data_IF_630319447406
#
_entry.id   IF_630319447406
#
_cell.length_a   1.000
_cell.length_b   1.000
_cell.length_c   1.000
_cell.angle_alpha   90.00
_cell.angle_beta   90.00
_cell.angle_gamma   90.00
#
_symmetry.space_group_name_H-M   'P 1'
#
loop_
_entity.id
_entity.type
_entity.pdbx_description
1 polymer ?
#
# COMPACT_ATOMS: atom_id res chain seq x y z
N UNK A 1 -17.27 -11.83 -4.06
CA UNK A 1 -16.10 -12.92 -3.77
C UNK A 1 -15.95 -13.54 -5.44
N UNK A 2 -17.00 -14.16 -6.23
CA UNK A 2 -16.84 -15.09 -7.35
C UNK A 2 -15.62 -14.02 -7.96
N UNK A 3 -16.14 -12.84 -8.22
CA UNK A 3 -14.97 -12.34 -8.83
C UNK A 3 -13.68 -11.90 -9.02
N UNK A 4 -13.86 -11.22 -7.26
CA UNK A 4 -12.19 -11.76 -6.23
C UNK A 4 -11.37 -12.08 -6.81
N UNK A 5 -12.32 -13.93 -6.48
CA UNK A 5 -11.34 -14.98 -7.20
C UNK A 5 -11.08 -15.11 -8.65
N UNK A 6 -11.46 -15.17 -9.19
CA UNK A 6 -11.49 -14.38 -10.71
C UNK A 6 -10.05 -13.96 -11.13
N UNK A 7 -10.57 -12.61 -10.18
CA UNK A 7 -9.18 -11.51 -10.61
C UNK A 7 -8.24 -12.15 -10.06
N UNK A 8 -8.15 -12.92 -9.13
CA UNK A 8 -6.77 -13.59 -8.81
C UNK A 8 -6.07 -14.62 -9.00
N UNK A 9 -6.64 -15.17 -9.98
CA UNK A 9 -6.21 -16.35 -10.60
C UNK A 9 -4.85 -16.49 -11.87
N UNK A 10 -5.46 -15.13 -12.68
CA UNK A 10 -4.63 -15.25 -13.77
C UNK A 10 -5.21 -13.92 -14.78
N UNK A 11 -4.06 -13.01 -15.42
CA UNK A 11 -4.39 -12.22 -15.89
C UNK A 11 -5.15 -12.53 -17.09
N UNK A 12 -4.85 -13.37 -17.79
CA UNK A 12 -6.39 -13.29 -19.62
C UNK A 12 -7.74 -13.12 -18.64
N UNK A 13 -8.57 -13.56 -16.82
CA UNK A 13 -9.33 -12.89 -16.74
C UNK A 13 -9.35 -11.88 -15.81
N UNK A 14 -8.38 -11.22 -14.99
CA UNK A 14 -8.57 -9.89 -14.95
C UNK A 14 -8.85 -9.19 -16.19
N UNK A 15 -7.80 -9.06 -17.60
CA UNK A 15 -8.50 -8.84 -18.89
C UNK A 15 -9.94 -8.74 -19.02
N UNK A 16 -10.43 -10.13 -18.78
CA UNK A 16 -11.84 -10.46 -18.87
C UNK A 16 -12.82 -9.33 -18.58
N UNK A 17 -12.67 -9.44 -17.32
CA UNK A 17 -13.26 -8.72 -16.05
C UNK A 17 -13.62 -7.06 -16.45
N UNK A 18 -11.95 -6.81 -17.02
CA UNK A 18 -12.13 -5.04 -17.47
C UNK A 18 -12.64 -5.13 -18.53
N UNK A 19 -12.99 -6.12 -19.85
CA UNK A 19 -13.63 -5.73 -21.23
C UNK A 19 -15.26 -5.90 -20.67
N UNK A 20 -15.55 -6.70 -20.15
CA UNK A 20 -16.72 -6.62 -19.60
C UNK A 20 -17.55 -5.56 -18.53
N UNK A 21 -16.42 -4.31 -18.45
CA UNK A 21 -17.02 -2.81 -17.78
C UNK A 21 -17.05 -3.20 -16.51
N UNK A 22 -16.76 -4.13 -15.68
CA UNK A 22 -17.21 -4.29 -15.07
C UNK A 22 -16.50 -3.05 -13.29
N UNK A 23 -15.31 -2.93 -14.10
CA UNK A 23 -14.56 -1.92 -13.25
C UNK A 23 -15.19 -0.71 -12.33
N UNK A 24 -16.48 0.48 -12.99
CA UNK A 24 -16.69 1.06 -13.08
C UNK A 24 -17.69 1.02 -11.07
N UNK A 25 -18.40 -0.52 -11.40
CA UNK A 25 -19.13 -1.14 -10.96
C UNK A 25 -18.17 -1.63 -9.53
N UNK A 26 -17.33 -1.90 -9.25
CA UNK A 26 -16.17 -2.53 -8.52
C UNK A 26 -15.86 -1.34 -7.58
N UNK A 27 -15.21 0.16 -8.79
CA UNK A 27 -15.31 0.89 -8.03
C UNK A 27 -16.03 1.75 -6.78
N UNK A 28 -17.06 1.29 -7.46
CA UNK A 28 -18.50 1.90 -6.76
C UNK A 28 -18.90 1.18 -5.54
N UNK A 29 -18.77 -0.17 -5.48
CA UNK A 29 -18.76 -1.08 -4.28
C UNK A 29 -17.84 -0.56 -3.10
N UNK A 30 -16.79 -0.10 -3.62
CA UNK A 30 -15.68 0.26 -2.68
C UNK A 30 -15.75 1.57 -1.87
N UNK A 31 -16.94 2.30 -1.93
CA UNK A 31 -17.85 3.59 -1.38
C UNK A 31 -19.01 3.04 -0.82
N UNK A 32 -19.57 1.91 -0.73
CA UNK A 32 -20.94 1.58 -0.26
C UNK A 32 -20.44 1.29 1.09
N UNK A 33 -21.46 1.36 2.23
CA UNK A 33 -21.32 1.30 3.36
C UNK A 33 -21.43 0.07 4.13
N UNK A 34 -22.11 -0.52 3.57
CA UNK A 34 -21.86 -1.86 3.25
C UNK A 34 -20.65 -2.73 3.93
N UNK A 35 -20.47 -3.11 4.87
CA UNK A 35 -18.63 -3.72 4.83
C UNK A 35 -18.37 -4.91 4.43
N UNK A 36 -19.15 -5.79 4.32
CA UNK A 36 -18.93 -6.94 3.26
C UNK A 36 -18.72 -6.75 1.76
N UNK A 37 -19.96 -5.71 1.59
CA UNK A 37 -19.70 -4.96 -0.29
C UNK A 37 -18.43 -4.44 -0.01
N UNK A 38 -17.91 -3.86 0.33
CA UNK A 38 -16.82 -2.85 0.29
C UNK A 38 -15.41 -3.20 0.69
N UNK A 39 -15.48 -4.81 1.76
CA UNK A 39 -14.53 -5.41 1.36
C UNK A 39 -14.27 -6.51 0.48
N UNK A 40 -15.40 -7.26 -0.34
CA UNK A 40 -15.18 -7.68 -1.63
C UNK A 40 -14.92 -7.18 -2.48
N UNK A 41 -15.24 -5.69 -2.68
CA UNK A 41 -14.80 -4.86 -3.63
C UNK A 41 -13.22 -4.42 -3.96
N UNK A 42 -12.66 -4.07 -2.88
CA UNK A 42 -11.45 -3.59 -1.88
C UNK A 42 -10.42 -4.93 -2.16
N UNK A 43 -10.77 -6.42 -2.12
CA UNK A 43 -10.23 -7.59 -2.30
C UNK A 43 -10.34 -7.65 -3.77
N UNK A 44 -11.06 -7.78 -4.46
CA UNK A 44 -11.34 -7.76 -5.78
C UNK A 44 -10.65 -6.63 -6.92
N UNK A 45 -10.29 -5.16 -6.24
CA UNK A 45 -9.23 -4.02 -6.47
C UNK A 45 -8.26 -4.50 -6.47
N UNK A 46 -7.77 -5.29 -5.30
CA UNK A 46 -6.13 -5.67 -5.15
C UNK A 46 -5.63 -6.48 -5.80
N UNK A 47 -6.86 -7.24 -6.25
CA UNK A 47 -6.41 -7.97 -7.23
C UNK A 47 -6.39 -7.41 -8.96
N UNK A 48 -6.94 -6.29 -8.94
CA UNK A 48 -7.28 -6.12 -10.47
C UNK A 48 -5.80 -4.77 -10.63
N UNK A 49 -5.05 -4.11 -9.74
CA UNK A 49 -4.60 -3.21 -9.71
C UNK A 49 -2.82 -3.44 -10.85
N UNK A 50 -3.00 -4.69 -10.60
CA UNK A 50 -1.77 -5.43 -11.50
C UNK A 50 -2.35 -4.54 -12.75
N UNK A 51 -3.47 -4.17 -12.97
CA UNK A 51 -3.66 -4.20 -14.85
C UNK A 51 -3.51 -2.80 -14.65
N UNK A 52 -2.27 -2.33 -15.88
CA UNK A 52 -2.44 -0.90 -16.70
C UNK A 52 -3.68 -0.17 -16.32
N UNK A 53 -4.86 -0.24 -17.11
CA UNK A 53 -5.98 0.15 -17.11
C UNK A 53 -6.37 1.09 -15.63
N UNK A 54 -6.42 -0.28 -14.40
CA UNK A 54 -7.00 0.00 -13.31
C UNK A 54 -5.86 1.34 -12.94
N UNK A 55 -4.31 0.48 -12.81
CA UNK A 55 -3.58 2.12 -12.36
C UNK A 55 -3.85 3.17 -13.04
N UNK A 56 -3.94 3.21 -14.41
CA UNK A 56 -4.90 4.62 -14.60
C UNK A 56 -5.55 5.37 -13.80
N UNK A 57 -6.66 4.67 -13.86
CA UNK A 57 -7.84 5.05 -12.98
C UNK A 57 -7.01 6.12 -11.51
N UNK A 58 -6.06 5.18 -10.84
CA UNK A 58 -5.53 5.81 -9.85
C UNK A 58 -5.08 7.21 -9.81
N UNK A 59 -4.31 7.17 -11.19
CA UNK A 59 -3.53 8.49 -11.86
C UNK A 59 -4.08 9.84 -12.13
N UNK A 60 -5.84 9.40 -12.74
CA UNK A 60 -6.51 10.60 -12.92
C UNK A 60 -6.64 11.61 -11.21
N UNK A 61 -6.73 12.61 -11.90
CA UNK A 61 -6.70 13.68 -10.43
C UNK A 61 -8.41 14.23 -11.23
N UNK A 62 -8.68 15.03 -9.75
CA UNK A 62 -10.32 15.27 -10.09
C UNK A 62 -11.11 14.28 -8.91
N UNK A 63 -11.08 12.94 -8.50
CA UNK A 63 -11.49 12.28 -8.36
C UNK A 63 -10.34 11.59 -6.60
N UNK A 64 -11.99 11.17 -6.07
CA UNK A 64 -11.56 10.23 -4.43
C UNK A 64 -11.33 9.17 -4.44
N UNK A 65 -10.56 8.24 -5.67
CA UNK A 65 -10.55 7.04 -5.39
C UNK A 65 -9.02 6.47 -4.65
N UNK A 66 -8.04 7.30 -4.72
CA UNK A 66 -6.89 7.31 -3.78
C UNK A 66 -6.91 7.52 -2.84
N UNK A 67 -7.78 9.01 -2.35
CA UNK A 67 -8.13 9.04 -1.16
C UNK A 67 -8.92 7.94 -0.46
N UNK A 68 -10.05 7.60 -0.87
CA UNK A 68 -10.45 6.15 -0.19
C UNK A 68 -9.81 4.96 -0.20
N UNK A 69 -8.95 4.73 -1.00
CA UNK A 69 -7.93 3.59 -0.96
C UNK A 69 -6.92 3.77 0.31
N UNK A 70 -6.63 5.06 0.38
CA UNK A 70 -5.76 5.94 1.35
C UNK A 70 -6.64 5.08 2.92
N UNK A 71 -7.07 6.09 3.06
CA UNK A 71 -8.72 5.78 4.32
C UNK A 71 -8.91 4.47 4.40
N UNK A 72 -9.07 3.46 3.68
CA UNK A 72 -9.52 2.33 4.26
C UNK A 72 -8.09 1.25 5.17
N UNK A 73 -6.99 1.75 4.10
CA UNK A 73 -6.14 1.22 4.93
C UNK A 73 -5.78 1.76 6.76
N UNK A 74 -7.01 2.57 7.50
CA UNK A 74 -7.06 2.65 8.30
C UNK A 74 -8.26 2.47 9.24
N UNK A 75 -9.31 1.85 8.63
CA UNK A 75 -10.02 1.14 9.07
C UNK A 75 -9.70 -0.35 9.96
N UNK A 76 -10.83 -0.68 10.81
CA UNK A 76 -10.48 -1.96 11.97
C UNK A 76 -10.67 -2.71 11.78
N UNK A 77 -10.91 -3.10 10.88
CA UNK A 77 -11.29 -4.63 9.84
C UNK A 77 -9.57 -5.34 9.10
N UNK A 78 -8.94 -5.76 9.57
CA UNK A 78 -7.90 -6.53 9.20
C UNK A 78 -7.89 -7.13 7.58
N UNK A 79 -9.25 -7.33 7.37
CA UNK A 79 -9.76 -8.29 6.03
C UNK A 79 -9.11 -6.87 4.74
N UNK A 80 -10.19 -6.10 5.22
CA UNK A 80 -10.17 -4.34 4.43
C UNK A 80 -8.88 -3.83 4.56
N UNK A 81 -8.36 -3.60 5.76
CA UNK A 81 -7.13 -2.99 5.87
C UNK A 81 -5.94 -3.77 5.12
N UNK A 82 -5.87 -5.10 4.79
CA UNK A 82 -4.85 -5.89 4.42
C UNK A 82 -5.17 -5.60 2.91
N UNK A 83 -6.45 -5.68 2.42
CA UNK A 83 -6.83 -5.57 0.93
C UNK A 83 -6.61 -4.11 0.11
N UNK A 84 -6.94 -3.06 1.05
CA UNK A 84 -6.21 -1.42 1.10
C UNK A 84 -4.93 -1.55 0.75
N UNK A 85 -4.10 -2.01 1.68
CA UNK A 85 -2.67 -1.52 2.11
C UNK A 85 -2.03 -2.27 0.80
N UNK A 86 -2.43 -3.88 0.64
CA UNK A 86 -2.11 -4.51 -0.46
C UNK A 86 -1.89 -3.96 -2.19
N UNK A 87 -3.26 -3.57 -2.20
CA UNK A 87 -3.47 -2.78 -3.42
C UNK A 87 -2.27 -1.60 -3.54
N UNK A 88 -2.32 -0.69 -2.30
CA UNK A 88 -1.41 0.35 -2.40
C UNK A 88 -0.09 0.31 -2.47
N UNK A 89 0.02 -0.85 -2.02
CA UNK A 89 1.82 -1.53 -2.14
C UNK A 89 1.95 -1.44 -3.27
N UNK A 90 1.42 -2.79 -4.35
CA UNK A 90 1.51 -2.50 -5.52
C UNK A 90 1.16 -1.28 -6.45
N UNK A 91 0.33 -0.62 -6.25
CA UNK A 91 0.02 0.61 -6.96
C UNK A 91 1.65 1.83 -6.85
N UNK A 92 2.13 1.56 -5.53
CA UNK A 92 2.89 2.56 -5.68
C UNK A 92 4.56 2.08 -5.89
N UNK A 93 4.61 0.52 -6.18
CA UNK A 93 5.62 -0.12 -6.79
C UNK A 93 5.51 -0.32 -8.37
N UNK A 94 4.46 0.16 -9.12
CA UNK A 94 4.26 0.62 -10.68
C UNK A 94 4.30 1.66 -10.66
N UNK A 95 3.56 2.89 -10.07
CA UNK A 95 3.55 4.04 -10.63
C UNK A 95 3.96 5.11 -9.56
N UNK A 96 4.87 5.63 -9.25
CA UNK A 96 6.34 6.35 -9.00
C UNK A 96 5.55 8.07 -8.72
N UNK A 97 4.73 8.36 -9.34
CA UNK A 97 3.56 9.94 -9.12
C UNK A 97 2.76 9.47 -7.91
N UNK A 98 2.11 8.06 -7.71
CA UNK A 98 1.85 8.06 -7.21
C UNK A 98 1.75 7.85 -5.47
N UNK A 99 3.14 7.93 -5.26
CA UNK A 99 4.02 8.02 -3.80
C UNK A 99 3.53 9.19 -3.37
N UNK A 100 3.79 10.57 -4.18
CA UNK A 100 3.89 11.80 -4.10
C UNK A 100 2.39 11.87 -3.83
N UNK A 101 1.76 11.43 -4.61
CA UNK A 101 0.24 11.66 -4.59
C UNK A 101 -0.79 11.23 -3.05
N UNK A 102 -0.49 10.04 -2.86
CA UNK A 102 -0.61 9.98 -1.20
C UNK A 102 -0.64 10.81 -0.43
N UNK A 103 0.53 11.49 -0.42
CA UNK A 103 0.40 12.70 0.83
C UNK A 103 -0.14 13.98 -0.01
N UNK A 104 -1.17 13.98 -0.58
CA UNK A 104 -1.85 15.14 -1.32
C UNK A 104 -3.45 14.37 -1.49
N UNK A 105 -3.51 13.42 -1.27
CA UNK A 105 -5.22 13.06 -1.19
C UNK A 105 -5.79 13.08 0.49
N UNK A 106 -5.03 12.74 1.53
CA UNK A 106 -5.44 12.90 2.54
C UNK A 106 -4.65 13.87 3.73
N UNK A 107 -5.01 14.72 4.55
CA UNK A 107 -3.82 15.08 5.82
C UNK A 107 -3.14 13.69 6.57
N UNK A 108 -4.02 12.86 6.63
CA UNK A 108 -3.89 11.82 7.64
C UNK A 108 -2.82 11.14 7.03
N UNK A 109 -2.30 11.05 5.62
CA UNK A 109 -1.31 9.99 5.22
C UNK A 109 0.02 9.18 5.93
N UNK A 110 0.51 10.63 6.86
CA UNK A 110 1.50 9.75 7.75
C UNK A 110 1.12 9.02 8.79
N UNK A 111 0.13 9.20 9.41
CA UNK A 111 -0.28 8.42 10.68
C UNK A 111 -0.76 6.98 9.99
N UNK A 112 -1.34 6.96 9.42
CA UNK A 112 -2.18 6.35 8.19
C UNK A 112 -0.63 4.84 8.09
N UNK A 113 0.04 5.75 7.47
CA UNK A 113 1.20 4.32 7.01
C UNK A 113 2.15 3.92 8.29
N UNK A 114 2.30 4.96 9.14
CA UNK A 114 2.82 4.42 10.96
C UNK A 114 2.01 3.80 10.95
N UNK A 115 0.74 3.19 11.39
CA UNK A 115 -0.17 2.41 12.14
C UNK A 115 -0.18 1.05 11.12
N UNK A 116 -0.30 1.22 9.96
CA UNK A 116 0.66 0.15 9.19
C UNK A 116 1.87 -0.56 9.74
N UNK A 117 2.79 0.31 9.12
CA UNK A 117 4.18 -0.40 10.09
C UNK A 117 4.12 -0.69 11.53
N UNK A 118 3.65 -0.71 12.39
CA UNK A 118 2.97 -0.60 13.33
C UNK A 118 2.12 -1.65 14.10
N UNK A 119 1.23 -2.48 12.83
CA UNK A 119 0.45 -3.60 12.90
C UNK A 119 0.70 -4.73 13.57
N UNK A 120 0.27 -5.43 14.39
CA UNK A 120 0.03 -6.90 15.00
C UNK A 120 -0.16 -7.68 13.72
N UNK A 121 -0.71 -7.60 12.90
CA UNK A 121 -0.70 -8.71 11.75
C UNK A 121 0.22 -8.49 10.59
N UNK A 122 1.38 -9.22 10.71
CA UNK A 122 2.42 -8.98 10.01
C UNK A 122 2.43 -9.19 8.26
N UNK A 123 1.22 -9.52 7.83
CA UNK A 123 0.57 -9.45 6.94
C UNK A 123 0.38 -7.90 6.14
N UNK A 124 0.31 -7.73 7.13
CA UNK A 124 -0.85 -5.80 7.58
C UNK A 124 0.76 -4.94 7.62
N UNK A 125 1.57 -5.24 8.20
CA UNK A 125 2.13 -4.70 8.68
C UNK A 125 3.95 -4.64 7.76
N UNK A 126 4.55 -5.79 6.58
CA UNK A 126 4.74 -5.90 5.75
C UNK A 126 4.38 -5.12 4.70
N UNK A 127 2.98 -4.94 4.29
CA UNK A 127 2.54 -3.86 3.27
C UNK A 127 2.85 -2.42 3.26
N UNK A 128 2.62 -2.38 4.87
CA UNK A 128 2.85 -0.69 5.21
C UNK A 128 4.47 -0.18 5.22
N UNK A 129 5.50 -1.21 5.72
CA UNK A 129 6.43 -1.29 5.23
C UNK A 129 7.47 -1.35 3.78
N UNK A 130 6.66 -2.27 2.29
CA UNK A 130 6.63 -1.98 1.34
C UNK A 130 6.25 -0.47 0.78
N UNK A 131 5.30 -0.31 1.08
CA UNK A 131 4.66 1.45 0.72
C UNK A 131 5.66 2.33 1.25
N UNK A 132 6.40 2.15 2.16
CA UNK A 132 7.39 3.37 3.03
C UNK A 132 8.79 3.34 2.11
N UNK A 133 9.17 1.65 1.43
CA UNK A 133 9.90 1.67 0.73
C UNK A 133 9.77 2.27 -0.62
N UNK A 134 8.38 1.98 -1.06
CA UNK A 134 8.44 2.38 -2.87
C UNK A 134 8.46 4.02 -2.24
N UNK A 135 7.90 4.64 -1.77
CA UNK A 135 8.00 5.77 -1.74
C UNK A 135 9.43 6.38 -1.21
N UNK A 136 9.95 5.82 -0.32
CA UNK A 136 11.22 6.62 -0.49
C UNK A 136 12.22 6.18 -1.72
N UNK A 137 12.19 5.58 -2.56
CA UNK A 137 12.56 4.72 -4.07
C UNK A 137 11.82 6.11 -4.94
N UNK A 138 10.77 6.50 -4.95
CA UNK A 138 10.09 6.89 -5.82
C UNK A 138 10.54 8.50 -5.80
N UNK A 139 10.83 9.27 -4.91
CA UNK A 139 11.60 10.45 -4.60
C UNK A 139 12.24 11.11 -3.30
N UNK A 140 13.80 11.62 -3.49
CA UNK A 140 14.59 11.56 -2.06
C UNK A 140 14.20 12.65 -1.22
N UNK A 141 13.04 13.67 -1.34
CA UNK A 141 12.38 14.55 -0.93
C UNK A 141 11.21 14.11 -0.09
N UNK A 142 10.84 12.85 -0.57
CA UNK A 142 9.75 11.81 0.00
C UNK A 142 10.48 10.96 1.40
N UNK A 143 11.31 10.35 0.70
CA UNK A 143 12.66 9.57 1.87
C UNK A 143 12.65 10.80 2.61
N UNK A 144 13.00 12.07 2.44
CA UNK A 144 13.76 12.56 3.39
C UNK A 144 12.37 12.86 4.53
N UNK A 145 11.74 13.57 3.80
CA UNK A 145 9.77 13.39 4.99
C UNK A 145 9.58 12.16 5.68
N UNK A 146 9.77 11.12 5.32
CA UNK A 146 9.43 9.77 5.80
C UNK A 146 10.44 9.66 7.02
N UNK A 147 12.42 9.82 6.68
CA UNK A 147 12.88 9.74 7.81
C UNK A 147 13.00 10.51 8.72
N UNK A 148 12.37 12.16 8.49
CA UNK A 148 12.25 13.07 9.54
C UNK A 148 10.98 13.07 10.44
N UNK A 149 10.47 11.91 10.37
CA UNK A 149 8.80 11.30 10.89
C UNK A 149 9.32 10.24 12.18
N UNK A 150 8.38 9.43 13.03
CA UNK A 150 8.49 8.97 13.32
C UNK A 150 8.70 7.21 12.74
N UNK A 151 8.20 7.35 11.57
CA UNK A 151 8.25 5.93 10.43
C UNK A 151 10.58 5.65 10.85
N UNK A 152 10.81 6.73 11.20
CA UNK A 152 12.71 6.09 10.98
C UNK A 152 12.49 5.39 12.36
N UNK A 153 11.94 5.69 13.42
CA UNK A 153 11.88 5.75 14.97
C UNK A 153 11.77 3.39 14.71
N UNK A 154 10.05 3.66 14.07
CA UNK A 154 9.69 1.99 13.71
C UNK A 154 11.08 1.24 12.81
N UNK A 155 11.31 1.96 11.75
CA UNK A 155 12.10 0.90 10.87
C UNK A 155 13.27 0.63 11.69
N UNK A 156 13.96 1.53 12.61
CA UNK A 156 14.94 1.36 13.34
C UNK A 156 14.92 0.41 14.48
N UNK A 157 13.34 0.38 15.43
CA UNK A 157 13.31 -0.59 15.88
C UNK A 157 12.89 -2.34 15.53
N UNK A 158 12.15 -2.24 14.28
CA UNK A 158 12.00 -3.34 13.56
C UNK A 158 13.65 -3.72 13.01
N UNK A 159 14.30 -2.84 12.31
CA UNK A 159 15.46 -3.64 12.17
C UNK A 159 16.64 -4.28 12.47
N UNK A 160 16.38 -4.23 14.08
CA UNK A 160 16.96 -4.49 15.29
C UNK A 160 16.67 -6.09 15.49
N UNK A 161 15.94 -6.08 14.85
CA UNK A 161 15.21 -7.55 15.20
C UNK A 161 16.11 -8.80 15.02
N UNK A 162 16.38 -9.35 15.56
CA UNK A 162 16.89 -10.46 15.08
C UNK A 162 16.39 -11.60 13.93
N UNK A 163 16.61 -12.27 13.27
CA UNK A 163 16.10 -12.89 12.17
C UNK A 163 15.24 -14.06 12.73
N UNK A 164 14.17 -14.14 12.14
CA UNK A 164 13.34 -14.86 12.29
C UNK A 164 12.13 -15.25 11.34
N UNK A 165 11.94 -16.64 11.43
CA UNK A 165 11.29 -17.14 9.89
C UNK A 165 9.62 -16.50 9.93
N UNK A 166 9.23 -16.15 11.06
CA UNK A 166 7.91 -15.59 11.38
C UNK A 166 7.49 -13.88 10.78
N UNK A 167 8.70 -13.76 10.80
CA UNK A 167 8.51 -11.99 10.86
C UNK A 167 10.12 -11.54 9.48
N UNK A 168 10.29 -12.38 8.87
CA UNK A 168 11.69 -12.24 7.94
C UNK A 168 11.08 -11.05 6.74
N UNK A 169 10.11 -11.50 5.97
CA UNK A 169 9.60 -10.53 5.34
C UNK A 169 9.84 -8.99 5.51
N UNK A 170 9.29 -8.58 7.09
CA UNK A 170 9.15 -7.61 7.57
C UNK A 170 10.90 -6.99 8.18
N UNK A 171 11.84 -7.56 8.27
CA UNK A 171 12.96 -7.79 9.05
C UNK A 171 13.63 -7.30 7.65
N UNK A 172 13.13 -8.23 6.30
CA UNK A 172 14.23 -7.81 5.03
C UNK A 172 13.83 -6.51 4.49
N UNK A 173 12.82 -5.98 4.50
CA UNK A 173 12.02 -4.67 3.29
C UNK A 173 12.51 -3.57 4.77
N UNK A 174 12.68 -3.74 5.97
CA UNK A 174 12.58 -2.42 6.92
C UNK A 174 14.15 -2.15 6.52
N UNK A 175 15.20 -3.75 6.84
CA UNK A 175 16.86 -3.44 6.53
C UNK A 175 17.40 -3.02 4.99
N UNK A 176 15.85 -3.24 4.30
CA UNK A 176 16.12 -2.48 2.42
C UNK A 176 15.78 -0.81 3.15
N UNK A 177 14.76 -0.09 3.66
CA UNK A 177 14.39 1.24 3.51
C UNK A 177 15.74 1.90 4.56
N UNK A 178 16.41 1.09 5.41
CA UNK A 178 17.19 1.65 6.34
C UNK A 178 18.69 1.51 5.17
N UNK A 179 19.09 0.56 4.61
CA UNK A 179 20.11 1.11 3.69
C UNK A 179 19.72 2.07 2.99
N UNK A 180 18.20 2.44 2.22
CA UNK A 180 18.58 3.07 0.98
C UNK A 180 18.40 4.49 2.08
N UNK A 181 17.97 4.66 3.18
CA UNK A 181 17.99 6.28 3.50
C UNK A 181 19.74 6.21 3.90
N UNK A 182 20.51 5.45 4.20
CA UNK A 182 21.72 5.45 4.12
C UNK A 182 22.49 5.51 3.20
N UNK A 183 22.22 5.08 1.85
CA UNK A 183 22.41 5.39 0.40
C UNK A 183 22.30 6.67 0.44
N UNK A 184 21.46 7.31 0.42
CA UNK A 184 20.79 8.75 0.33
C UNK A 184 21.78 9.63 1.10
N UNK A 185 22.20 9.11 2.16
CA UNK A 185 22.93 10.06 2.92
C UNK A 185 21.84 10.42 4.08
N UNK A 186 20.11 10.20 4.27
CA UNK A 186 19.57 10.61 5.29
C UNK A 186 19.95 10.34 6.70
N UNK A 187 20.26 9.30 6.83
CA UNK A 187 21.04 8.59 8.15
C UNK A 187 22.20 8.15 8.27
N UNK A 188 22.99 7.94 9.59
CA UNK A 188 24.41 7.77 9.61
C UNK A 188 24.05 5.91 9.76
N UNK A 189 25.56 5.32 9.59
CA UNK A 189 25.41 3.89 9.74
C UNK A 189 25.19 3.79 11.27
N UNK A 190 24.87 2.67 11.53
CA UNK A 190 24.57 1.79 13.01
C UNK A 190 26.00 1.86 13.54
N UNK A 191 26.34 2.82 14.48
CA UNK A 191 27.59 1.76 15.32
C UNK A 191 27.11 0.76 16.12
#
# INVERSE_FOLDING_TARGET
MSLTNLAGLNDKLRVKILKEKALPDIENYMFEEHDQIRQAATECMCNLVVCKEVQERYMEDGNDKLKLLVLLCSEDDDKLQRAAAGALAMLTAAQKKLCTKITLVTVQWLEILQRLCLHDNIQIQHRGLVIVYNMMNADPELAKKLMESEILEILMVIGKQEDSPKRQEVIDVTRSCLTSAMDLGIIKPFS
#
